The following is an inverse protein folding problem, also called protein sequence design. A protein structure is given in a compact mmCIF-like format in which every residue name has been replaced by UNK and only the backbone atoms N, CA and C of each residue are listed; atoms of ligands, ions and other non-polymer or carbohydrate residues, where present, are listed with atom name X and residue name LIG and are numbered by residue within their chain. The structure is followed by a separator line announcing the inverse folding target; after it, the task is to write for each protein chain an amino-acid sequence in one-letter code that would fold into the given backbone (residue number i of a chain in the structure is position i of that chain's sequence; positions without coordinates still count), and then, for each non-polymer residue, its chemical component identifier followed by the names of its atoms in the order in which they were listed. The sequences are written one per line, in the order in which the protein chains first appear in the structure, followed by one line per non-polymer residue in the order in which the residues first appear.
data_IF_901809765579
#
_entry.id   IF_901809765579
#
_cell.length_a   1.000
_cell.length_b   1.000
_cell.length_c   1.000
_cell.angle_alpha   90.00
_cell.angle_beta   90.00
_cell.angle_gamma   90.00
#
_symmetry.space_group_name_H-M   'P 1'
#
loop_
_entity.id
_entity.type
_entity.pdbx_description
1 polymer ?
#
# COMPACT_ATOMS: atom_id res chain seq x y z
N UNK A 1 -33.79 15.05 -2.63
CA UNK A 1 -34.82 14.34 -2.10
C UNK A 1 -34.29 13.23 -3.11
N UNK A 2 -33.62 12.70 -3.04
CA UNK A 2 -33.40 11.18 -3.57
C UNK A 2 -33.78 9.98 -2.78
N UNK A 3 -34.78 9.55 -3.18
CA UNK A 3 -35.05 8.43 -2.64
C UNK A 3 -34.38 7.06 -2.12
N UNK A 4 -34.52 7.23 -0.40
CA UNK A 4 -33.30 5.76 -0.03
C UNK A 4 -33.28 4.77 -1.06
N UNK A 5 -32.24 4.36 -1.76
CA UNK A 5 -31.98 3.37 -2.81
C UNK A 5 -32.64 2.20 -1.96
N UNK A 6 -33.43 2.46 -1.40
CA UNK A 6 -33.72 0.81 -0.31
C UNK A 6 -33.20 -0.72 -1.22
N UNK A 7 -32.78 -1.33 -0.77
CA UNK A 7 -32.28 -2.80 -0.78
C UNK A 7 -33.17 -3.40 -1.91
N UNK A 8 -32.52 -4.02 -3.12
CA UNK A 8 -33.38 -4.63 -3.94
C UNK A 8 -33.63 -5.92 -3.45
N UNK A 9 -34.94 -5.98 -3.52
CA UNK A 9 -35.51 -7.48 -2.68
C UNK A 9 -34.45 -8.50 -3.63
N UNK A 10 -33.84 -9.40 -2.40
CA UNK A 10 -32.48 -9.93 -3.17
C UNK A 10 -33.90 -11.52 -3.99
N UNK A 11 -32.48 -11.56 -5.21
CA UNK A 11 -33.24 -12.33 -6.10
C UNK A 11 -33.35 -14.02 -5.53
N UNK A 12 -34.90 -14.45 -5.38
CA UNK A 12 -34.38 -15.96 -4.67
C UNK A 12 -35.50 -15.54 -3.44
N UNK A 13 -35.39 -14.28 -2.94
CA UNK A 13 -36.28 -14.15 -1.38
C UNK A 13 -35.62 -14.31 -0.10
N UNK A 14 -34.16 -14.38 -0.92
CA UNK A 14 -32.99 -14.79 0.70
C UNK A 14 -32.69 -13.45 1.69
N UNK A 15 -32.79 -13.54 2.39
CA UNK A 15 -32.43 -12.71 3.74
C UNK A 15 -31.00 -11.59 2.69
N UNK A 16 -30.75 -10.67 3.30
CA UNK A 16 -29.94 -9.04 2.32
C UNK A 16 -28.24 -9.92 2.99
N UNK A 17 -28.83 -10.15 4.60
CA UNK A 17 -27.76 -10.22 5.08
C UNK A 17 -26.96 -11.45 5.09
N UNK A 18 -27.98 -11.97 4.84
CA UNK A 18 -26.77 -14.15 4.50
C UNK A 18 -26.63 -13.81 3.23
N UNK A 19 -27.17 -13.44 2.22
CA UNK A 19 -26.60 -13.39 1.20
C UNK A 19 -25.18 -12.50 0.78
N UNK A 20 -25.32 -11.66 1.24
CA UNK A 20 -24.64 -10.93 1.72
C UNK A 20 -22.85 -11.52 2.30
N UNK A 21 -23.33 -11.69 3.42
CA UNK A 21 -22.29 -12.39 4.62
C UNK A 21 -21.34 -13.66 4.03
N UNK A 22 -22.49 -14.59 2.96
CA UNK A 22 -22.35 -15.94 2.39
C UNK A 22 -21.40 -15.43 1.07
N UNK A 23 -21.72 -14.32 0.33
CA UNK A 23 -20.85 -14.02 -0.59
C UNK A 23 -19.22 -13.80 -0.80
N UNK A 24 -19.73 -12.87 1.02
CA UNK A 24 -18.19 -12.38 0.85
C UNK A 24 -17.45 -13.13 1.49
N UNK A 25 -17.77 -14.18 2.20
CA UNK A 25 -17.10 -15.42 3.37
C UNK A 25 -16.55 -16.47 1.85
N UNK A 26 -17.23 -16.54 1.18
CA UNK A 26 -16.99 -17.59 0.20
C UNK A 26 -15.80 -17.10 -0.69
N UNK A 27 -16.13 -15.91 -1.25
CA UNK A 27 -15.10 -15.25 -2.05
C UNK A 27 -13.41 -14.71 -0.84
N UNK A 28 -13.62 -14.38 0.53
CA UNK A 28 -12.63 -14.84 1.05
C UNK A 28 -12.06 -15.83 1.49
N UNK A 29 -12.64 -16.60 1.60
CA UNK A 29 -12.05 -18.01 1.71
C UNK A 29 -11.24 -18.44 0.58
N UNK A 30 -11.59 -18.14 -0.59
CA UNK A 30 -11.10 -18.33 -1.82
C UNK A 30 -9.92 -17.37 -1.81
N UNK A 31 -9.74 -16.47 -1.67
CA UNK A 31 -8.84 -15.18 -1.83
C UNK A 31 -7.51 -16.10 -1.00
N UNK A 32 -7.86 -16.74 0.43
CA UNK A 32 -6.88 -16.93 1.28
C UNK A 32 -6.48 -18.33 0.97
N UNK A 33 -7.27 -19.15 0.03
CA UNK A 33 -6.40 -20.44 -0.95
C UNK A 33 -5.26 -19.85 -1.50
N UNK A 34 -5.44 -18.88 -1.90
CA UNK A 34 -4.01 -17.97 -3.23
C UNK A 34 -4.36 -18.91 -4.69
N UNK A 35 -5.03 -19.56 -4.80
CA UNK A 35 -5.37 -20.44 -5.61
C UNK A 35 -5.52 -20.11 -6.76
N UNK A 36 -6.69 -18.61 -6.88
CA UNK A 36 -7.37 -17.75 -7.99
C UNK A 36 -7.14 -16.65 -7.82
N UNK A 37 -6.72 -15.97 -8.99
CA UNK A 37 -6.53 -14.09 -8.22
C UNK A 37 -7.21 -13.80 -7.72
N UNK A 38 -7.14 -12.96 -7.24
CA UNK A 38 -8.05 -11.89 -5.86
C UNK A 38 -8.58 -11.17 -6.70
N UNK A 39 -8.17 -10.19 -7.75
CA UNK A 39 -9.15 -9.22 -8.37
C UNK A 39 -10.40 -10.05 -8.87
N UNK A 40 -9.95 -11.64 -9.38
CA UNK A 40 -10.82 -12.10 -10.11
C UNK A 40 -12.38 -12.56 -9.54
N UNK A 41 -11.96 -13.12 -8.16
CA UNK A 41 -12.63 -13.27 -7.38
C UNK A 41 -13.57 -12.34 -6.50
N UNK A 42 -12.79 -10.96 -6.24
CA UNK A 42 -13.45 -9.68 -5.87
C UNK A 42 -14.08 -9.28 -6.97
N UNK A 43 -14.21 -9.38 -7.90
CA UNK A 43 -15.14 -9.00 -9.32
C UNK A 43 -16.19 -9.57 -9.96
N UNK A 44 -16.18 -10.92 -9.22
CA UNK A 44 -17.35 -12.09 -9.31
C UNK A 44 -17.93 -12.21 -8.27
N UNK A 45 -17.59 -11.72 -7.27
CA UNK A 45 -18.25 -11.66 -5.69
C UNK A 45 -19.06 -10.02 -5.90
N UNK A 46 -18.78 -9.00 -6.42
CA UNK A 46 -19.35 -7.76 -6.77
C UNK A 46 -20.36 -8.08 -7.59
N UNK A 47 -20.03 -8.91 -8.60
CA UNK A 47 -20.96 -9.18 -9.89
C UNK A 47 -22.13 -10.14 -9.40
N UNK A 48 -21.72 -10.65 -8.53
CA UNK A 48 -22.80 -11.92 -8.19
C UNK A 48 -23.78 -10.53 -6.75
N UNK A 49 -23.42 -10.00 -6.11
CA UNK A 49 -24.35 -8.60 -5.24
C UNK A 49 -25.01 -7.87 -6.35
N UNK A 50 -24.63 -8.11 -7.76
CA UNK A 50 -25.20 -6.63 -8.46
C UNK A 50 -26.17 -7.85 -9.70
N UNK A 51 -25.87 -8.66 -9.31
CA UNK A 51 -26.93 -9.93 -10.14
C UNK A 51 -27.77 -10.27 -9.80
N UNK A 52 -27.68 -10.70 -7.92
CA UNK A 52 -28.34 -11.38 -7.62
C UNK A 52 -29.14 -10.33 -6.42
N UNK A 53 -29.80 -8.88 -7.10
CA UNK A 53 -30.07 -8.03 -6.66
C UNK A 53 -30.22 -7.59 -5.38
N UNK A 54 -29.47 -7.57 -5.02
CA UNK A 54 -28.50 -7.33 -3.63
C UNK A 54 -28.32 -5.90 -3.94
N UNK A 55 -27.62 -4.95 -4.48
CA UNK A 55 -27.30 -4.18 -5.04
C UNK A 55 -27.81 -3.60 -7.14
N UNK A 56 -28.30 -2.47 -7.23
CA UNK A 56 -28.13 -1.83 -8.24
C UNK A 56 -27.07 -1.42 -8.86
N UNK A 57 -26.50 -1.13 -9.92
CA UNK A 57 -25.86 -0.38 -11.14
C UNK A 57 -24.79 0.56 -9.78
N UNK A 58 -25.97 1.70 -9.63
CA UNK A 58 -25.77 2.99 -9.00
C UNK A 58 -25.18 2.64 -7.36
N UNK A 59 -25.90 2.13 -6.65
CA UNK A 59 -25.60 1.59 -5.31
C UNK A 59 -24.28 1.17 -5.36
N UNK A 60 -24.06 0.06 -6.54
CA UNK A 60 -22.63 -0.48 -6.29
C UNK A 60 -21.69 0.53 -6.87
N UNK A 61 -21.80 1.28 -8.11
CA UNK A 61 -20.81 2.61 -8.14
C UNK A 61 -20.59 3.69 -6.75
N UNK A 62 -21.85 3.99 -6.02
CA UNK A 62 -21.72 4.96 -4.45
C UNK A 62 -20.72 3.95 -3.67
N UNK A 63 -20.34 2.58 -3.59
CA UNK A 63 -19.92 1.94 -2.49
C UNK A 63 -18.35 1.47 -2.85
N UNK A 64 -17.82 2.48 -4.39
CA UNK A 64 -16.36 2.40 -4.84
C UNK A 64 -16.01 3.64 -4.09
N UNK A 65 -14.81 3.57 -3.59
CA UNK A 65 -13.92 4.80 -2.82
C UNK A 65 -12.97 5.44 -4.16
N UNK A 66 -13.62 6.10 -5.25
CA UNK A 66 -12.64 6.78 -6.24
C UNK A 66 -11.53 7.50 -5.40
N UNK A 67 -11.32 8.41 -4.43
CA UNK A 67 -10.14 8.65 -3.89
C UNK A 67 -9.31 8.13 -4.06
N UNK A 68 -9.60 6.96 -3.26
CA UNK A 68 -8.50 5.38 -3.16
C UNK A 68 -7.94 5.16 -4.08
N UNK A 69 -8.84 4.62 -5.25
CA UNK A 69 -8.66 4.26 -6.48
C UNK A 69 -7.76 5.41 -6.98
N UNK A 70 -8.07 6.70 -7.64
CA UNK A 70 -7.62 7.26 -8.02
C UNK A 70 -5.90 7.73 -7.69
N UNK A 71 -6.17 7.90 -5.99
CA UNK A 71 -4.15 8.22 -5.42
C UNK A 71 -3.61 7.01 -5.98
N UNK A 72 -4.32 5.82 -5.23
CA UNK A 72 -3.02 4.40 -5.94
C UNK A 72 -3.04 4.71 -7.34
N UNK A 73 -3.58 4.81 -8.19
CA UNK A 73 -3.01 4.57 -9.98
C UNK A 73 -2.34 5.91 -9.98
N UNK A 74 -2.45 7.08 -9.55
CA UNK A 74 -1.61 8.21 -9.52
C UNK A 74 0.05 8.24 -8.99
N UNK A 75 0.05 7.22 -7.69
CA UNK A 75 1.41 6.98 -7.04
C UNK A 75 1.94 5.88 -7.81
N UNK A 76 1.21 4.73 -8.28
CA UNK A 76 2.14 3.52 -8.78
C UNK A 76 2.65 4.22 -9.94
N UNK A 77 1.35 4.87 -11.04
CA UNK A 77 2.29 5.63 -11.60
C UNK A 77 3.70 6.61 -12.03
N UNK A 78 3.09 7.67 -10.62
CA UNK A 78 4.52 8.24 -10.76
C UNK A 78 5.99 7.55 -10.03
N UNK A 79 6.01 6.07 -9.14
CA UNK A 79 6.49 5.40 -9.09
C UNK A 79 7.14 4.33 -10.40
N UNK A 80 6.29 3.98 -10.62
CA UNK A 80 6.79 3.63 -12.04
C UNK A 80 7.41 3.71 -12.84
N UNK A 81 7.33 5.22 -13.04
CA UNK A 81 8.24 6.20 -13.91
C UNK A 81 9.43 6.61 -13.32
N UNK A 82 9.04 6.61 -12.10
CA UNK A 82 10.74 6.86 -11.25
C UNK A 82 11.86 5.84 -11.26
N UNK A 83 11.05 4.77 -11.03
CA UNK A 83 12.04 3.28 -10.75
C UNK A 83 13.08 3.49 -12.22
N UNK A 84 12.77 4.15 -13.52
CA UNK A 84 13.10 4.21 -14.47
C UNK A 84 14.54 4.59 -14.64
N UNK A 85 15.27 5.80 -13.73
CA UNK A 85 16.18 6.29 -14.01
C UNK A 85 17.20 5.92 -12.82
N UNK A 86 16.52 4.63 -11.79
CA UNK A 86 17.59 3.88 -11.01
C UNK A 86 17.80 5.05 -9.76
N UNK A 87 16.93 5.33 -9.45
CA UNK A 87 17.10 6.15 -7.50
C UNK A 87 17.14 5.16 -6.69
N UNK A 88 16.43 3.93 -6.96
CA UNK A 88 16.48 2.94 -5.78
C UNK A 88 17.16 2.76 -5.43
N UNK A 89 18.04 1.54 -6.60
CA UNK A 89 19.31 1.36 -6.46
C UNK A 89 20.69 1.91 -6.40
N UNK A 90 20.57 3.20 -6.94
CA UNK A 90 21.61 3.90 -6.42
C UNK A 90 21.09 4.35 -4.84
N UNK A 91 20.06 4.55 -4.30
CA UNK A 91 19.93 4.72 -2.51
C UNK A 91 20.42 3.12 -1.63
N UNK A 92 20.14 2.24 -2.39
CA UNK A 92 20.25 0.73 -1.95
C UNK A 92 21.75 0.78 -1.82
N UNK A 93 22.61 1.04 -2.89
CA UNK A 93 23.86 0.64 -3.13
C UNK A 93 24.92 1.49 -2.02
N UNK A 94 24.28 3.17 -2.14
CA UNK A 94 24.81 4.15 -1.08
C UNK A 94 24.71 3.86 0.00
N UNK A 95 23.67 3.14 0.90
CA UNK A 95 23.09 2.94 1.78
C UNK A 95 24.32 1.56 2.54
N UNK A 96 24.50 0.60 1.45
CA UNK A 96 25.17 -0.26 1.81
C UNK A 96 27.08 0.21 2.37
N UNK A 97 27.22 0.87 0.79
CA UNK A 97 28.54 1.50 1.50
C UNK A 97 28.54 2.83 2.52
N UNK A 98 27.46 3.17 2.80
CA UNK A 98 27.52 4.25 3.76
C UNK A 98 28.02 3.59 5.54
N UNK A 99 27.61 2.52 5.35
CA UNK A 99 27.58 1.54 6.68
C UNK A 99 28.78 0.46 6.26
N UNK A 100 29.84 0.80 5.35
CA UNK A 100 31.75 0.24 5.33
C UNK A 100 30.80 -0.98 4.81
N UNK A 101 29.72 -1.73 4.19
CA UNK A 101 29.52 -2.98 3.05
C UNK A 101 29.08 -3.97 4.92
N UNK A 102 29.19 -3.68 6.20
CA UNK A 102 29.36 -4.57 7.39
C UNK A 102 27.82 -5.07 7.19
N UNK A 103 27.64 -6.30 7.27
CA UNK A 103 26.30 -7.17 7.08
C UNK A 103 25.34 -6.67 8.23
N UNK A 104 25.71 -6.56 9.54
CA UNK A 104 24.28 -5.93 9.91
C UNK A 104 24.57 -4.40 10.05
N UNK A 105 25.06 -3.71 9.37
CA UNK A 105 25.09 -2.33 9.14
C UNK A 105 24.27 -2.46 7.77
N UNK A 106 24.26 -2.92 6.73
CA UNK A 106 23.79 -3.16 5.32
C UNK A 106 22.12 -3.63 5.73
N UNK A 107 22.13 -4.24 6.99
CA UNK A 107 20.52 -5.07 7.30
C UNK A 107 19.54 -4.23 8.03
N UNK A 108 20.75 -3.03 8.45
CA UNK A 108 19.91 -1.60 9.28
C UNK A 108 19.80 -1.00 8.36
N UNK A 109 20.53 -0.29 7.60
CA UNK A 109 20.49 0.94 6.83
C UNK A 109 19.36 0.48 5.73
N UNK A 110 19.50 -0.33 4.70
CA UNK A 110 18.51 -1.17 4.43
C UNK A 110 17.63 -1.17 4.42
N UNK A 111 17.15 -2.01 5.96
CA UNK A 111 16.09 -1.89 6.77
C UNK A 111 14.91 -0.04 6.57
N UNK A 112 16.32 0.87 7.34
CA UNK A 112 15.61 2.01 7.70
C UNK A 112 15.08 3.02 5.88
N UNK A 113 16.33 2.49 5.16
CA UNK A 113 15.61 3.09 3.63
C UNK A 113 14.22 2.27 3.49
N UNK A 114 14.32 1.19 3.32
CA UNK A 114 12.90 0.77 2.86
C UNK A 114 11.84 1.45 3.70
N UNK A 115 11.87 1.38 5.05
CA UNK A 115 10.61 2.20 5.74
C UNK A 115 10.88 3.51 5.19
N UNK A 116 11.58 4.50 4.98
CA UNK A 116 11.31 5.77 4.91
C UNK A 116 11.11 5.82 2.97
N UNK A 117 11.73 4.83 2.34
CA UNK A 117 10.78 4.82 1.27
C UNK A 117 9.62 4.40 0.55
N UNK A 118 8.96 3.04 1.52
CA UNK A 118 7.67 3.10 1.51
C UNK A 118 6.96 4.05 2.49
N UNK A 119 7.19 5.35 3.43
CA UNK A 119 6.52 6.01 3.76
C UNK A 119 5.81 7.01 2.84
N UNK A 120 6.63 6.72 1.20
CA UNK A 120 6.14 7.98 0.17
C UNK A 120 5.64 6.99 -0.88
N UNK A 121 5.58 5.59 -0.82
CA UNK A 121 6.09 4.80 -1.91
C UNK A 121 4.72 3.60 -1.39
N UNK A 122 4.18 2.48 -2.08
CA UNK A 122 3.22 1.46 -1.74
C UNK A 122 4.57 0.61 -1.10
N UNK A 123 3.79 -0.42 -0.12
CA UNK A 123 4.47 -1.72 0.05
C UNK A 123 5.68 -2.12 -0.76
N UNK A 124 4.31 -3.04 -1.62
CA UNK A 124 4.75 -3.92 -2.44
C UNK A 124 5.64 -3.11 -3.47
N UNK A 125 5.63 -2.16 -4.10
CA UNK A 125 6.61 -1.90 -5.16
C UNK A 125 7.89 -1.21 -4.33
N UNK A 126 7.68 -0.91 -3.03
CA UNK A 126 8.99 -0.30 -2.21
C UNK A 126 10.19 -1.85 -2.45
N UNK A 127 9.16 -3.05 -1.54
CA UNK A 127 10.05 -4.28 -1.53
C UNK A 127 10.48 -4.78 -3.09
N UNK A 128 9.68 -4.51 -4.02
CA UNK A 128 9.77 -4.98 -5.91
C UNK A 128 11.41 -4.45 -6.52
N UNK A 129 11.28 -2.52 -5.66
CA UNK A 129 12.95 -2.39 -6.25
C UNK A 129 14.01 -2.42 -5.44
N UNK A 130 13.89 -2.52 -4.22
CA UNK A 130 14.43 -2.90 -3.28
C UNK A 130 15.18 -4.29 -3.60
N UNK A 131 14.61 -5.08 -3.58
CA UNK A 131 14.70 -6.89 -3.54
C UNK A 131 16.21 -7.20 -4.44
N UNK A 132 15.50 -6.85 -5.43
CA UNK A 132 16.55 -7.15 -7.17
C UNK A 132 17.98 -6.94 -6.21
N UNK A 133 18.37 -5.48 -5.64
CA UNK A 133 19.56 -4.76 -5.32
C UNK A 133 20.00 -5.49 -4.00
N UNK A 134 18.94 -6.08 -3.06
CA UNK A 134 19.41 -6.40 -1.96
C UNK A 134 19.95 -7.94 -1.89
N UNK A 135 19.53 -8.66 -3.15
CA UNK A 135 19.96 -9.71 -3.82
C UNK A 135 21.23 -9.06 -4.17
N UNK A 136 21.67 -8.82 -5.71
CA UNK A 136 23.08 -8.71 -5.58
C UNK A 136 24.27 -8.31 -4.09
N UNK A 137 23.92 -7.03 -3.50
CA UNK A 137 24.50 -6.81 -2.31
C UNK A 137 24.72 -8.10 -1.64
N UNK A 138 23.64 -8.74 -1.36
CA UNK A 138 23.97 -10.00 -0.24
C UNK A 138 24.52 -11.25 -1.03
N UNK A 139 24.54 -11.50 -2.03
CA UNK A 139 25.22 -12.31 -2.73
C UNK A 139 27.24 -11.84 -3.14
N UNK A 140 27.31 -10.59 -2.97
CA UNK A 140 28.54 -9.89 -2.67
C UNK A 140 29.41 -10.02 -2.15
N UNK A 141 28.16 -9.94 -0.81
CA UNK A 141 28.83 -10.12 0.58
C UNK A 141 29.16 -11.75 0.97
N UNK A 142 28.92 -12.42 -0.26
CA UNK A 142 28.61 -13.88 0.62
C UNK A 142 27.83 -14.36 1.80
N UNK A 143 26.77 -13.59 1.83
CA UNK A 143 25.57 -13.79 3.35
C UNK A 143 24.05 -14.60 2.64
N UNK A 144 23.69 -14.99 3.08
CA UNK A 144 22.25 -15.26 2.73
C UNK A 144 21.12 -14.63 3.08
N UNK A 145 20.41 -14.52 1.44
CA UNK A 145 19.42 -13.03 1.45
C UNK A 145 18.41 -13.04 2.39
N UNK A 146 17.89 -14.04 3.57
CA UNK A 146 16.82 -14.19 4.10
C UNK A 146 16.64 -13.36 5.06
N UNK A 147 17.44 -13.08 5.81
CA UNK A 147 17.41 -12.02 6.96
C UNK A 147 17.30 -10.17 6.35
N UNK A 148 17.33 -9.78 5.58
CA UNK A 148 17.79 -9.23 4.34
C UNK A 148 16.43 -8.83 3.91
N UNK A 149 15.69 -9.77 3.10
CA UNK A 149 14.50 -9.65 2.99
C UNK A 149 12.97 -9.91 3.83
N UNK A 150 13.24 -10.13 4.89
CA UNK A 150 12.14 -9.93 6.15
C UNK A 150 12.72 -8.86 6.48
N UNK A 151 13.46 -8.72 7.11
CA UNK A 151 13.84 -7.20 7.27
C UNK A 151 12.85 -5.90 6.87
N UNK A 152 13.35 -6.31 5.34
CA UNK A 152 12.69 -4.80 4.35
C UNK A 152 10.99 -5.34 4.48
N UNK A 153 10.54 -6.58 4.23
CA UNK A 153 9.17 -6.88 4.62
C UNK A 153 9.03 -6.39 5.58
N UNK A 154 8.99 -6.39 6.50
CA UNK A 154 8.76 -5.85 8.20
C UNK A 154 8.83 -3.87 7.65
N UNK A 155 9.95 -3.25 7.22
CA UNK A 155 10.18 -2.36 7.55
C UNK A 155 9.25 -1.39 6.48
N UNK A 156 9.26 -1.73 5.11
CA UNK A 156 7.84 -1.60 4.54
C UNK A 156 6.59 -1.31 5.10
N UNK A 157 6.30 -2.04 5.72
CA UNK A 157 5.18 -2.14 6.23
C UNK A 157 4.82 -1.42 7.79
N UNK A 158 5.90 -1.31 8.29
CA UNK A 158 6.42 -0.34 9.07
C UNK A 158 6.37 1.21 8.77
N UNK A 159 7.60 1.09 7.96
CA UNK A 159 7.03 2.93 6.92
C UNK A 159 6.21 3.06 6.21
N UNK A 160 5.52 2.32 5.73
CA UNK A 160 4.28 2.33 4.83
C UNK A 160 2.77 2.86 5.80
N UNK A 161 3.14 2.28 7.25
CA UNK A 161 2.07 2.93 8.04
C UNK A 161 1.96 4.07 8.75
N UNK A 162 3.27 4.84 7.91
CA UNK A 162 3.39 6.47 8.64
C UNK A 162 3.22 7.46 8.33
N UNK A 163 2.37 7.33 6.87
CA UNK A 163 2.02 8.45 6.01
C UNK A 163 0.25 7.94 5.69
N UNK A 164 -0.15 8.72 5.10
CA UNK A 164 -1.69 8.41 4.23
C UNK A 164 -1.40 7.46 2.99
N UNK A 165 -0.06 7.67 2.50
CA UNK A 165 0.21 6.67 1.46
C UNK A 165 0.84 6.15 1.13
N UNK A 166 1.68 4.89 2.05
CA UNK A 166 2.43 4.31 2.09
C UNK A 166 1.69 3.01 1.83
N UNK A 167 0.42 2.86 2.28
CA UNK A 167 -0.11 1.45 1.98
C UNK A 167 -2.08 1.93 1.55
N UNK A 168 -2.46 1.19 0.89
CA UNK A 168 -3.94 1.54 0.59
C UNK A 168 -5.22 1.36 2.43
N UNK A 169 -4.63 0.20 2.92
CA UNK A 169 -5.58 0.99 4.57
C UNK A 169 -5.79 2.08 4.81
N UNK A 170 -4.09 2.43 4.65
CA UNK A 170 -4.10 3.99 5.43
C UNK A 170 -5.06 5.25 4.44
N UNK A 171 -5.20 4.78 3.36
CA UNK A 171 -5.79 5.42 1.94
C UNK A 171 -7.38 5.40 2.61
N UNK A 172 -7.86 4.17 2.45
CA UNK A 172 -8.94 4.10 2.83
C UNK A 172 -9.50 4.76 4.33
N UNK A 173 -8.46 4.62 5.21
CA UNK A 173 -9.08 5.20 6.83
C UNK A 173 -8.72 6.49 6.73
N UNK A 174 -7.81 7.17 5.55
CA UNK A 174 -8.03 8.32 5.77
C UNK A 174 -9.24 9.18 5.00
N UNK A 175 -10.00 8.32 4.08
CA UNK A 175 -11.15 9.15 3.14
C UNK A 175 -12.08 8.92 3.75
N UNK A 176 -12.19 7.69 4.56
CA UNK A 176 -13.42 7.22 4.96
C UNK A 176 -13.50 8.33 6.24
N UNK A 177 -12.81 8.35 7.39
CA UNK A 177 -12.65 9.72 7.95
C UNK A 177 -12.15 10.66 8.26
N UNK A 178 -11.81 10.95 6.95
CA UNK A 178 -11.50 12.34 6.76
C UNK A 178 -10.28 13.38 7.62
N UNK A 179 -9.55 12.20 7.41
CA UNK A 179 -7.87 12.67 8.27
C UNK A 179 -7.10 13.12 6.88
N UNK A 180 -6.31 14.20 7.29
CA UNK A 180 -5.68 14.76 6.08
C UNK A 180 -4.17 14.12 6.12
N UNK A 181 -2.69 14.26 5.11
CA UNK A 181 -1.71 13.75 5.61
C UNK A 181 -0.78 14.08 6.46
N UNK A 182 -1.33 15.25 7.21
CA UNK A 182 -0.85 15.56 8.60
C UNK A 182 -1.03 15.08 9.70
N UNK A 183 -2.42 14.58 9.51
CA UNK A 183 -2.79 13.63 10.72
C UNK A 183 -2.33 12.28 10.99
N UNK A 184 -2.18 11.84 9.72
CA UNK A 184 -0.91 10.59 9.39
C UNK A 184 0.04 11.18 10.59
N UNK A 185 0.83 11.92 9.84
CA UNK A 185 2.64 12.30 9.54
C UNK A 185 2.43 12.28 11.64
N UNK A 186 1.72 13.39 12.21
CA UNK A 186 1.95 14.00 13.25
C UNK A 186 1.31 12.65 14.67
N UNK A 187 0.27 12.24 14.16
CA UNK A 187 -0.30 10.95 14.97
C UNK A 187 0.71 9.62 14.99
N UNK A 188 1.18 9.00 13.78
CA UNK A 188 1.64 7.78 13.60
C UNK A 188 3.03 8.25 13.59
N UNK A 189 3.55 8.80 12.82
CA UNK A 189 5.15 9.05 12.71
C UNK A 189 6.02 8.76 14.48
N UNK A 190 6.12 9.47 15.08
CA UNK A 190 6.39 9.41 16.53
C UNK A 190 6.72 7.55 17.16
N UNK A 191 5.55 6.87 16.61
CA UNK A 191 4.69 5.77 17.47
C UNK A 191 5.83 5.03 16.07
N UNK A 192 5.75 5.00 15.39
CA UNK A 192 6.52 4.17 14.36
C UNK A 192 8.01 4.18 14.35
N UNK A 193 8.65 5.73 14.92
CA UNK A 193 9.81 5.63 15.44
C UNK A 193 10.79 4.35 16.15
N UNK A 194 9.47 4.12 17.32
CA UNK A 194 9.88 3.80 18.28
C UNK A 194 9.22 1.78 17.95
N UNK A 195 8.78 1.72 17.19
CA UNK A 195 8.18 0.46 16.44
C UNK A 195 9.24 -0.08 15.61
N UNK A 196 10.15 0.73 15.15
CA UNK A 196 11.40 0.43 14.03
C UNK A 196 12.47 0.27 15.05
N UNK A 197 12.23 0.84 16.40
CA UNK A 197 13.67 1.01 17.19
C UNK A 197 13.49 -0.59 17.73
N UNK A 198 11.87 -1.18 18.09
CA UNK A 198 11.58 -2.32 18.86
C UNK A 198 11.64 -3.75 17.93
N UNK A 199 11.51 -3.28 16.56
CA UNK A 199 11.53 -4.67 15.66
C UNK A 199 13.03 -4.83 14.90
N UNK A 200 13.81 -3.25 14.83
CA UNK A 200 15.27 -3.41 14.33
C UNK A 200 15.95 -4.36 15.31
N UNK A 201 16.72 -3.91 16.96
CA UNK A 201 16.55 -4.24 17.83
C UNK A 201 16.88 -5.94 17.63
N UNK A 202 15.65 -6.31 18.19
CA UNK A 202 15.08 -7.66 17.72
C UNK A 202 16.07 -8.10 16.49
N UNK A 203 15.73 -8.01 15.11
CA UNK A 203 16.19 -8.68 13.89
C UNK A 203 17.42 -8.54 13.80
N UNK A 204 18.50 -7.92 14.46
CA UNK A 204 19.92 -7.49 14.76
C UNK A 204 20.20 -8.39 15.35
N UNK A 205 19.82 -8.61 16.49
CA UNK A 205 20.38 -9.57 17.62
C UNK A 205 19.75 -11.44 17.45
N UNK A 206 18.91 -11.50 16.40
CA UNK A 206 18.56 -12.86 16.19
C UNK A 206 19.57 -13.42 15.35
N UNK A 207 19.53 -12.28 13.71
CA UNK A 207 20.60 -12.94 12.96
C UNK A 207 21.97 -12.20 12.90
N UNK A 208 22.75 -11.72 14.38
CA UNK A 208 23.48 -11.46 14.17
C UNK A 208 24.93 -12.49 14.23
N UNK A 209 24.66 -13.54 14.45
CA UNK A 209 25.79 -14.77 14.16
C UNK A 209 25.50 -15.27 12.63
N UNK A 210 24.64 -15.22 12.25
CA UNK A 210 24.78 -15.44 10.78
C UNK A 210 25.10 -14.45 10.09
N UNK A 211 25.18 -14.08 10.03
CA UNK A 211 25.82 -12.10 9.23
C UNK A 211 26.97 -12.20 9.20
N UNK A 212 27.56 -12.80 9.00
CA UNK A 212 29.48 -12.21 8.70
C UNK A 212 30.17 -13.04 7.18
N UNK A 213 30.71 -11.30 6.79
CA UNK A 213 31.75 -11.51 5.55
C UNK A 213 33.26 -10.94 5.77
N UNK A 214 34.02 -11.94 5.01
CA UNK A 214 35.13 -11.36 5.19
C UNK A 214 35.20 -9.98 4.37
N UNK A 215 36.67 -9.82 4.91
CA UNK A 215 36.71 -8.02 4.45
C UNK A 215 36.68 -7.77 2.87
N UNK A 216 37.29 -9.06 2.42
CA UNK A 216 37.57 -9.15 0.60
C UNK A 216 36.12 -8.86 0.00
N UNK A 217 34.92 -9.73 0.71
CA UNK A 217 33.55 -9.37 0.28
C UNK A 217 32.97 -8.23 0.49
N UNK A 218 33.18 -7.64 1.58
CA UNK A 218 32.92 -6.29 2.10
C UNK A 218 33.52 -5.13 0.61
N UNK A 219 34.91 -5.19 0.39
CA UNK A 219 35.55 -4.95 -0.19
C UNK A 219 34.71 -4.50 -1.93
N UNK A 220 34.28 -5.84 -2.46
CA UNK A 220 33.56 -5.61 -3.29
C UNK A 220 32.09 -4.80 -3.33
N UNK A 221 31.11 -4.98 -2.62
CA UNK A 221 30.42 -3.96 -2.37
C UNK A 221 30.58 -2.64 -2.19
N UNK A 222 31.79 -2.24 -2.07
CA UNK A 222 32.65 -0.60 -1.91
C UNK A 222 33.09 -0.68 -2.92
N UNK A 223 32.90 -1.39 -3.87
CA UNK A 223 33.52 -1.16 -4.86
C UNK A 223 32.24 -0.60 -6.28
N UNK A 224 31.55 -0.94 -6.08
CA UNK A 224 30.51 -0.49 -6.91
C UNK A 224 30.24 1.14 -6.82
N UNK A 225 30.09 1.35 -7.86
CA UNK A 225 29.65 2.92 -8.47
C UNK A 225 28.36 3.36 -8.31
N UNK A 226 27.58 3.70 -6.92
CA UNK A 226 26.13 3.96 -7.40
C UNK A 226 25.94 4.76 -8.61
N UNK A 227 26.60 5.88 -8.84
CA UNK A 227 26.48 6.62 -9.99
C UNK A 227 26.06 6.04 -11.20
N UNK A 228 26.53 4.77 -11.64
CA UNK A 228 26.78 3.79 -12.24
C UNK A 228 24.90 3.18 -12.55
N UNK A 229 24.65 3.50 -11.31
CA UNK A 229 22.91 2.93 -11.04
C UNK A 229 22.15 3.96 -12.08
N UNK A 230 22.09 5.16 -11.90
CA UNK A 230 21.17 6.36 -12.37
C UNK A 230 21.78 6.30 -13.92
N UNK A 231 20.39 5.79 -14.82
CA UNK A 231 20.52 5.59 -16.12
C UNK A 231 19.98 6.92 -16.64
N UNK A 232 19.12 7.93 -16.34
CA UNK A 232 19.02 9.09 -16.81
C UNK A 232 18.57 10.30 -15.68
N UNK A 233 19.46 10.71 -15.60
CA UNK A 233 19.84 12.52 -14.88
C UNK A 233 18.61 12.99 -15.07
N UNK A 234 18.07 13.37 -16.23
CA UNK A 234 16.73 14.40 -16.38
C UNK A 234 15.76 13.87 -15.99
N UNK A 235 15.64 12.44 -16.05
CA UNK A 235 14.15 12.18 -15.04
C UNK A 235 14.46 12.08 -14.19
N UNK A 236 15.86 11.70 -13.44
CA UNK A 236 16.00 11.70 -11.82
C UNK A 236 15.08 13.14 -11.29
N UNK A 237 15.88 14.20 -12.27
CA UNK A 237 15.54 15.32 -11.62
C UNK A 237 13.86 15.75 -11.65
N UNK A 238 13.35 14.95 -13.09
CA UNK A 238 12.25 15.62 -12.87
C UNK A 238 10.82 15.07 -11.99
N UNK A 239 11.11 13.31 -11.85
CA UNK A 239 10.56 13.21 -10.87
C UNK A 239 10.82 12.93 -9.02
N UNK A 240 12.22 13.36 -8.79
CA UNK A 240 12.29 14.08 -8.01
C UNK A 240 11.63 15.52 -7.30
N UNK A 241 11.96 16.38 -8.24
CA UNK A 241 10.58 17.35 -8.45
C UNK A 241 9.15 17.22 -8.60
N UNK A 242 8.68 16.52 -8.71
CA UNK A 242 7.18 15.72 -9.06
C UNK A 242 7.03 15.46 -7.56
N UNK A 243 7.57 14.21 -7.41
CA UNK A 243 7.38 13.95 -5.58
C UNK A 243 7.34 14.94 -4.89
N UNK A 244 8.54 16.07 -5.25
CA UNK A 244 8.45 16.76 -3.92
C UNK A 244 7.34 17.82 -3.78
N UNK A 245 6.71 18.37 -4.86
CA UNK A 245 5.86 19.18 -4.92
C UNK A 245 4.42 18.32 -4.98
N UNK A 246 4.20 17.01 -5.22
CA UNK A 246 3.64 16.03 -4.59
C UNK A 246 2.96 15.80 -3.07
N UNK A 247 4.16 15.12 -2.25
CA UNK A 247 4.23 15.59 -1.12
C UNK A 247 3.87 16.88 -0.32
N UNK A 248 5.39 18.06 -1.27
CA UNK A 248 3.98 19.38 -0.15
C UNK A 248 2.25 19.61 -0.38
N UNK A 249 2.09 19.41 -1.80
CA UNK A 249 0.29 19.71 -1.83
C UNK A 249 -0.07 18.68 -0.89
N UNK A 250 0.08 17.51 -0.58
CA UNK A 250 -0.34 16.72 0.12
C UNK A 250 -0.17 17.18 1.45
N UNK A 251 0.92 17.78 2.06
CA UNK A 251 1.05 18.80 3.31
C UNK A 251 0.04 19.98 3.33
N UNK A 252 -0.56 20.96 2.31
CA UNK A 252 -1.32 21.67 1.98
C UNK A 252 -2.68 21.20 1.47
N UNK A 253 -2.95 20.03 1.02
CA UNK A 253 -4.29 19.43 0.45
C UNK A 253 -5.45 20.10 1.58
N UNK A 254 -6.02 20.06 2.74
CA UNK A 254 -6.52 20.09 3.64
C UNK A 254 -6.76 21.69 3.66
N UNK A 255 -6.12 22.37 3.53
CA UNK A 255 -5.80 24.06 3.04
C UNK A 255 -6.62 24.13 2.07
N UNK A 256 -6.40 23.56 0.99
CA UNK A 256 -6.48 24.13 -0.10
C UNK A 256 -8.10 23.28 -1.10
N UNK A 257 -8.81 22.67 0.14
CA UNK A 257 -9.66 21.70 -0.10
C UNK A 257 -9.59 20.33 -1.49
N UNK A 258 -8.35 20.00 -1.35
CA UNK A 258 -7.95 19.14 -2.43
C UNK A 258 -8.26 17.47 -2.14
N UNK A 259 -8.89 16.81 -2.69
CA UNK A 259 -8.66 14.77 -2.50
C UNK A 259 -7.36 14.85 -2.74
N UNK A 260 -7.11 13.68 -2.51
CA UNK A 260 -5.61 13.39 -2.39
C UNK A 260 -5.01 12.45 -3.37
N UNK A 261 -6.04 11.76 -3.95
CA UNK A 261 -6.41 11.57 -5.56
C UNK A 261 -6.14 12.72 -6.74
N UNK A 262 -6.60 13.56 -6.84
CA UNK A 262 -6.47 14.60 -7.45
C UNK A 262 -5.12 15.49 -7.25
N UNK A 263 -4.34 15.50 -6.34
CA UNK A 263 -2.58 15.45 -6.03
C UNK A 263 -2.39 14.46 -7.03
N UNK A 264 -2.66 13.24 -6.93
CA UNK A 264 -1.86 11.78 -6.95
C UNK A 264 -1.41 12.33 -8.22
N UNK A 265 -3.45 12.17 -9.74
CA UNK A 265 -3.47 12.17 -10.74
C UNK A 265 -2.60 13.40 -11.11
N UNK A 266 -2.67 14.29 -11.12
CA UNK A 266 -2.27 15.61 -11.21
C UNK A 266 -0.80 15.14 -11.46
N UNK A 267 -0.28 14.85 -10.41
CA UNK A 267 1.55 15.00 -9.88
C UNK A 267 2.14 14.11 -11.17
N UNK A 268 1.04 12.74 -11.43
CA UNK A 268 1.42 11.51 -12.73
C UNK A 268 1.21 12.16 -13.93
N UNK A 269 0.34 12.77 -14.15
CA UNK A 269 -0.22 13.76 -15.64
C UNK A 269 1.19 14.54 -15.93
N UNK A 270 1.77 15.71 -14.81
CA UNK A 270 2.71 15.81 -14.53
C UNK A 270 4.39 15.36 -15.23
N UNK A 271 4.20 14.94 -14.50
CA UNK A 271 5.91 13.51 -14.80
C UNK A 271 5.66 12.89 -15.77
N UNK A 272 4.18 12.61 -16.58
CA UNK A 272 4.35 12.19 -18.29
C UNK A 272 4.75 12.96 -19.13
N UNK A 273 4.09 13.93 -18.82
CA UNK A 273 4.61 15.13 -19.60
C UNK A 273 5.74 15.54 -19.48
N UNK A 274 6.43 16.05 -18.58
CA UNK A 274 7.61 16.13 -18.58
C UNK A 274 9.01 14.88 -18.65
N UNK A 275 8.60 13.79 -18.88
CA UNK A 275 9.18 12.78 -19.02
C UNK A 275 8.95 13.04 -21.13
N UNK A 276 7.92 13.06 -21.54
CA UNK A 276 7.65 13.14 -22.94
C UNK A 276 8.37 14.57 -23.87
N UNK A 277 8.41 15.30 -23.11
CA UNK A 277 8.50 16.81 -23.24
C UNK A 277 10.10 16.61 -24.28
N UNK A 278 9.47 16.84 -25.72
CA UNK A 278 10.42 17.28 -26.68
C UNK A 278 10.75 15.56 -27.70
N UNK A 279 10.10 14.63 -27.14
CA UNK A 279 9.86 13.30 -27.57
C UNK A 279 9.14 13.61 -28.42
N UNK A 280 9.15 12.33 -29.73
CA UNK A 280 8.08 12.40 -31.28
C UNK A 280 6.54 11.56 -30.56
N UNK A 281 5.53 11.40 -31.47
CA UNK A 281 4.52 11.43 -30.77
C UNK A 281 4.57 9.62 -31.09
N UNK A 282 5.33 8.75 -31.41
CA UNK A 282 5.28 7.68 -31.60
C UNK A 282 6.07 7.26 -30.00
N UNK A 283 7.39 7.69 -29.94
CA UNK A 283 8.29 7.78 -28.75
C UNK A 283 7.19 8.14 -27.10
N UNK A 284 5.94 9.38 -27.15
CA UNK A 284 5.58 9.70 -26.41
C UNK A 284 4.57 8.26 -26.35
N UNK A 285 3.90 7.73 -27.25
CA UNK A 285 2.76 6.79 -26.82
C UNK A 285 3.63 5.33 -25.92
N UNK A 286 4.81 4.89 -26.64
CA UNK A 286 5.49 4.12 -25.88
C UNK A 286 6.00 4.20 -24.87
N UNK A 287 6.25 5.32 -23.94
CA UNK A 287 6.51 5.78 -23.03
C UNK A 287 5.09 5.72 -21.83
N UNK A 288 4.11 6.32 -22.35
CA UNK A 288 3.02 5.93 -21.36
C UNK A 288 2.44 4.43 -21.46
N UNK A 289 2.82 3.72 -22.68
CA UNK A 289 2.22 2.11 -21.95
C UNK A 289 3.10 1.53 -21.35
N UNK A 290 4.03 2.08 -21.78
CA UNK A 290 5.51 1.25 -20.36
C UNK A 290 4.78 1.83 -19.01
N UNK A 291 4.25 2.80 -18.94
CA UNK A 291 4.10 3.60 -17.86
C UNK A 291 2.99 2.94 -17.22
N UNK A 292 1.99 3.32 -17.99
CA UNK A 292 0.63 2.10 -17.47
C UNK A 292 0.70 0.86 -17.50
N UNK A 293 1.93 0.11 -18.17
CA UNK A 293 2.27 -1.43 -18.08
C UNK A 293 2.53 -1.80 -16.43
N UNK A 294 3.67 -0.55 -15.93
CA UNK A 294 3.96 -0.68 -14.22
C UNK A 294 2.78 -0.97 -13.02
N UNK A 295 1.90 -0.47 -13.67
CA UNK A 295 0.43 0.20 -12.67
C UNK A 295 0.06 -1.43 -12.55
N UNK A 296 -0.26 -1.86 -11.02
CA UNK A 296 -0.84 -2.77 -10.10
C UNK A 296 -2.13 -3.22 -11.10
N UNK A 297 -2.43 -3.10 -12.45
CA UNK A 297 -3.78 -3.66 -12.24
C UNK A 297 -4.81 -4.70 -11.86
N UNK A 298 -4.29 -5.43 -11.58
CA UNK A 298 -4.56 -6.33 -10.59
C UNK A 298 -4.99 -6.29 -8.95
N UNK A 299 -4.47 -5.10 -8.46
CA UNK A 299 -4.68 -4.35 -7.11
C UNK A 299 -5.54 -3.62 -7.37
N UNK A 300 -5.54 -2.72 -8.38
CA UNK A 300 -6.88 -1.67 -8.93
C UNK A 300 -8.11 -2.54 -8.58
N UNK A 301 -8.42 -3.42 -9.66
CA UNK A 301 -9.49 -4.27 -10.10
C UNK A 301 -9.94 -5.09 -8.97
N UNK A 302 -8.87 -5.52 -8.01
CA UNK A 302 -9.00 -6.00 -6.34
C UNK A 302 -10.08 -5.18 -5.81
N UNK A 303 -9.45 -3.70 -5.52
CA UNK A 303 -10.30 -2.79 -4.36
C UNK A 303 -11.36 -2.14 -4.97
N UNK A 304 -11.97 -2.31 -6.54
CA UNK A 304 -13.27 -2.35 -7.21
C UNK A 304 -14.01 -2.79 -6.44
N UNK A 305 -13.44 -4.54 -6.78
CA UNK A 305 -14.45 -5.78 -6.64
C UNK A 305 -14.94 -5.42 -4.97
N UNK A 306 -13.90 -5.31 -4.12
CA UNK A 306 -13.45 -5.02 -2.55
C UNK A 306 -14.93 -4.30 -2.26
N UNK A 307 -14.32 -2.78 -2.62
CA UNK A 307 -15.38 -1.92 -2.32
C UNK A 307 -16.74 -2.29 -2.32
N UNK A 308 -17.21 -2.66 -4.12
CA UNK A 308 -18.81 -2.98 -3.92
C UNK A 308 -19.35 -4.64 -2.87
N UNK A 309 -18.09 -5.40 -2.63
CA UNK A 309 -18.37 -6.68 -1.41
C UNK A 309 -18.73 -5.66 -0.50
N UNK A 310 -17.75 -4.89 0.07
CA UNK A 310 -17.94 -4.46 1.42
C UNK A 310 -19.34 -3.90 1.91
N UNK A 311 -19.54 -2.47 0.50
CA UNK A 311 -21.28 -1.59 0.41
C UNK A 311 -22.08 -2.56 0.71
N UNK A 312 -22.47 -3.93 -0.18
CA UNK A 312 -23.24 -5.25 0.28
C UNK A 312 -23.37 -5.92 1.29
N UNK A 313 -22.45 -5.69 2.45
CA UNK A 313 -22.39 -6.00 3.36
C UNK A 313 -23.23 -4.74 4.52
N UNK A 314 -22.70 -3.83 3.94
CA UNK A 314 -23.24 -2.30 4.73
C UNK A 314 -24.80 -2.47 4.66
N UNK A 315 -25.37 -2.86 3.31
CA UNK A 315 -26.62 -2.57 2.57
C UNK A 315 -27.19 -3.78 3.00
N UNK A 316 -26.90 -4.95 2.88
CA UNK A 316 -27.30 -6.07 3.98
C UNK A 316 -27.30 -5.85 5.73
N UNK A 317 -26.93 -4.85 6.29
CA UNK A 317 -27.20 -4.45 7.99
C UNK A 317 -26.35 -5.73 8.35
N UNK A 318 -25.01 -6.11 8.01
CA UNK A 318 -24.39 -7.26 8.10
C UNK A 318 -23.41 -5.87 9.83
N UNK A 319 -22.85 -5.32 8.68
CA UNK A 319 -21.82 -4.45 9.42
C UNK A 319 -22.43 -3.84 10.97
N UNK A 320 -23.77 -3.37 10.79
CA UNK A 320 -24.67 -2.51 11.57
C UNK A 320 -24.74 -3.64 12.88
N UNK A 321 -25.11 -4.88 12.32
CA UNK A 321 -25.31 -6.05 13.11
C UNK A 321 -24.21 -6.99 14.26
N UNK A 322 -22.55 -6.72 13.38
CA UNK A 322 -21.35 -6.45 14.12
C UNK A 322 -21.30 -5.12 15.23
N UNK A 323 -21.69 -4.02 14.55
CA UNK A 323 -21.44 -2.87 15.37
C UNK A 323 -22.02 -3.25 16.83
N UNK A 324 -23.26 -3.14 16.53
CA UNK A 324 -24.41 -3.56 18.15
C UNK A 324 -23.47 -4.76 18.84
N UNK A 325 -23.19 -5.63 18.54
CA UNK A 325 -22.83 -6.47 18.96
C UNK A 325 -21.34 -6.54 19.93
N UNK A 326 -20.82 -5.40 19.05
CA UNK A 326 -19.60 -4.98 19.59
C UNK A 326 -19.52 -4.14 20.62
N UNK A 327 -20.14 -3.16 20.61
CA UNK A 327 -20.79 -2.43 21.70
C UNK A 327 -21.74 -2.64 22.90
N UNK A 328 -22.46 -3.83 22.47
CA UNK A 328 -22.69 -4.72 23.75
C UNK A 328 -21.68 -5.52 24.61
N UNK A 329 -20.85 -6.22 24.00
CA UNK A 329 -19.44 -6.54 24.62
C UNK A 329 -18.99 -5.97 25.46
N UNK A 330 -18.89 -4.61 24.70
CA UNK A 330 -17.34 -3.92 25.37
C UNK A 330 -17.72 -3.20 26.65
N UNK A 331 -19.59 -3.02 26.79
CA UNK A 331 -20.23 -1.85 27.45
C UNK A 331 -20.55 -0.56 27.08
N UNK A 332 -20.07 -0.39 25.84
CA UNK A 332 -20.19 0.90 25.22
C UNK A 332 -18.52 1.93 25.81
N UNK A 333 -18.12 1.15 26.92
CA UNK A 333 -16.97 2.10 27.17
C UNK A 333 -16.22 2.57 26.14
N UNK A 334 -15.45 3.56 25.90
CA UNK A 334 -14.87 4.46 24.66
C UNK A 334 -13.62 3.26 24.63
N UNK A 335 -12.55 3.63 25.93
CA UNK A 335 -11.60 3.13 25.99
C UNK A 335 -11.37 1.77 25.91
N UNK A 336 -12.31 0.56 26.56
CA UNK A 336 -12.55 -0.71 26.33
C UNK A 336 -12.63 -0.50 24.61
N UNK A 337 -13.36 -0.02 24.32
CA UNK A 337 -13.63 -0.43 22.38
C UNK A 337 -12.49 -0.22 21.82
N UNK A 338 -11.42 1.12 22.09
CA UNK A 338 -10.47 1.11 21.32
C UNK A 338 -9.69 0.19 21.62
N UNK A 339 -9.35 -0.20 22.57
CA UNK A 339 -8.51 -1.38 22.74
C UNK A 339 -8.85 -2.80 22.24
N UNK A 340 -10.23 -2.99 22.14
CA UNK A 340 -11.01 -4.35 21.46
C UNK A 340 -10.64 -4.32 19.96
N UNK A 341 -10.87 -3.01 19.41
CA UNK A 341 -10.80 -3.23 18.75
C UNK A 341 -9.21 -3.08 18.04
N UNK A 342 -8.65 -2.58 18.22
CA UNK A 342 -6.94 -2.35 18.33
C UNK A 342 -6.42 -3.98 18.86
N UNK A 343 -6.43 -4.50 19.71
CA UNK A 343 -5.97 -6.06 19.69
C UNK A 343 -6.71 -7.02 18.85
N UNK A 344 -8.06 -7.02 18.15
CA UNK A 344 -8.48 -7.58 17.96
C UNK A 344 -8.12 -7.00 16.28
N UNK A 345 -7.54 -6.31 15.63
CA UNK A 345 -7.55 -6.13 14.52
C UNK A 345 -5.93 -6.76 14.28
N UNK A 346 -5.28 -6.05 15.78
CA UNK A 346 -3.78 -7.11 15.45
C UNK A 346 -3.49 -8.43 15.13
N UNK A 347 -4.49 -9.10 15.60
CA UNK A 347 -4.46 -10.91 15.91
C UNK A 347 -5.29 -11.27 14.46
N UNK A 348 -6.42 -10.43 14.26
CA UNK A 348 -6.99 -10.31 12.83
C UNK A 348 -6.03 -10.67 12.04
N UNK A 349 -5.46 -9.46 11.41
CA UNK A 349 -4.42 -8.76 10.61
C UNK A 349 -3.27 -10.30 10.19
N UNK A 350 -2.80 -11.25 11.26
CA UNK A 350 -2.30 -11.71 10.83
C UNK A 350 -2.71 -13.07 10.27
N UNK A 351 -4.06 -13.67 9.94
CA UNK A 351 -4.63 -14.43 9.22
C UNK A 351 -5.44 -13.62 8.09
N UNK A 352 -5.68 -12.53 8.29
CA UNK A 352 -6.83 -11.87 7.42
C UNK A 352 -5.73 -10.79 6.45
N UNK A 353 -5.85 -10.63 5.01
CA UNK A 353 -5.02 -9.72 4.25
C UNK A 353 -5.58 -8.44 5.24
N UNK A 354 -4.66 -7.20 5.33
CA UNK A 354 -5.36 -5.82 5.93
C UNK A 354 -6.03 -5.09 5.11
N UNK A 355 -6.02 -5.21 3.81
CA UNK A 355 -7.13 -4.47 2.93
C UNK A 355 -8.34 -4.99 3.45
N UNK A 356 -8.54 -6.09 3.39
CA UNK A 356 -10.26 -6.59 3.09
C UNK A 356 -10.74 -6.02 5.03
N UNK A 357 -9.78 -6.74 5.31
CA UNK A 357 -10.06 -6.43 7.05
C UNK A 357 -10.55 -4.70 7.08
N UNK A 358 -9.46 -3.96 6.85
CA UNK A 358 -9.82 -2.46 7.12
C UNK A 358 -11.41 -2.03 6.16
N UNK A 359 -11.05 -2.24 5.10
CA UNK A 359 -12.60 -2.42 4.26
C UNK A 359 -14.24 -2.92 5.26
N UNK A 360 -14.04 -4.09 5.97
CA UNK A 360 -15.07 -4.20 6.74
C UNK A 360 -14.82 -3.45 8.18
N UNK A 361 -14.02 -2.84 8.59
CA UNK A 361 -14.24 -2.21 9.58
C UNK A 361 -14.12 -1.15 9.73
N UNK A 362 -13.69 -0.31 8.60
CA UNK A 362 -14.11 1.20 8.61
C UNK A 362 -15.67 1.63 8.67
N UNK A 363 -16.44 0.49 7.94
CA UNK A 363 -18.00 0.97 8.16
C UNK A 363 -18.69 1.05 9.77
N UNK A 364 -17.83 0.02 10.47
CA UNK A 364 -17.94 -0.73 11.91
C UNK A 364 -17.89 0.34 12.50
#
# INVERSE_FOLDING_TARGET
MHPEASASQVIFGWNAAWFASITFAIVYVLIVTEKINRAILALLGAGLLILGGLLNQEAAFRGIDFNTIGLLLGMMVIVGITAKCGVFQYVAIWSAKKVQARPIGVLSMLSIVTAVLSAFLDNVTTVLLIVPVTLVITEELKVKPYPYLISEVLFSNIGGTATLIGDPPNIMIGSAAGLSFNDFVINLSPVILLVMAATLVPVCLVWRKDLAATEESRRRVMNFNEREAITDVRLLKQALWVLAAVVLSFILAHALHLAPATIAMFGAAVLLLLDNLGRDAETQSKNVHHAFAEVEWVTLMFFLGLFILVHGLEVGGVIRAMAEKLLAATGGERDVTILAILWGSAILSAFIDNIPFVATMIPL
#
